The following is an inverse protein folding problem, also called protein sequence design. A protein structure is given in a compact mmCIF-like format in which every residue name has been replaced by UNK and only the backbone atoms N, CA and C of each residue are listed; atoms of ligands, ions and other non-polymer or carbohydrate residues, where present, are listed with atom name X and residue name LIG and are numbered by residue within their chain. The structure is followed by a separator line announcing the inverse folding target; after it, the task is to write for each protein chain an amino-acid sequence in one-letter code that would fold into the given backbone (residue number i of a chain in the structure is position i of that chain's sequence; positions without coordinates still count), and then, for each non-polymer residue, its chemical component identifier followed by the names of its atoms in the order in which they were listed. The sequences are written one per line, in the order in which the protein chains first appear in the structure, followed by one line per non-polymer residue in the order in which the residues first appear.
data_IF_045084085788
#
_entry.id   IF_045084085788
#
_cell.length_a   1.000
_cell.length_b   1.000
_cell.length_c   1.000
_cell.angle_alpha   90.00
_cell.angle_beta   90.00
_cell.angle_gamma   90.00
#
_symmetry.space_group_name_H-M   'P 1'
#
loop_
_entity.id
_entity.type
_entity.pdbx_description
1 polymer ?
#
# COMPACT_ATOMS: atom_id res chain seq x y z
N UNK A 1 -3.53 -2.38 10.68
CA UNK A 1 -4.72 -1.98 11.21
C UNK A 1 -5.17 -0.29 11.51
N UNK A 2 -3.90 0.29 12.43
CA UNK A 2 -3.95 1.65 12.16
C UNK A 2 -3.28 2.50 10.70
N UNK A 3 -2.49 1.58 10.15
CA UNK A 3 -1.77 2.22 8.74
C UNK A 3 -3.14 2.62 7.96
N UNK A 4 -3.95 1.39 7.62
CA UNK A 4 -4.81 1.59 6.49
C UNK A 4 -5.56 2.57 7.24
N UNK A 5 -6.07 2.93 8.32
CA UNK A 5 -6.73 3.77 8.63
C UNK A 5 -6.30 5.16 8.64
N UNK A 6 -5.19 5.73 8.92
CA UNK A 6 -4.51 7.03 8.22
C UNK A 6 -4.25 6.88 7.08
N UNK A 7 -3.86 5.84 6.23
CA UNK A 7 -3.82 6.22 4.71
C UNK A 7 -5.10 5.66 3.96
N UNK A 8 -6.13 5.74 4.58
CA UNK A 8 -7.12 5.29 3.82
C UNK A 8 -7.43 6.37 3.01
N UNK A 9 -8.53 5.81 2.06
CA UNK A 9 -9.34 6.73 1.04
C UNK A 9 -10.35 7.51 1.66
N UNK A 10 -10.39 7.57 2.96
CA UNK A 10 -11.19 8.74 3.17
C UNK A 10 -10.49 9.29 4.72
N UNK A 11 -10.26 10.53 4.64
CA UNK A 11 -9.16 11.30 6.11
C UNK A 11 -11.11 11.51 7.07
N UNK A 12 -10.66 10.61 8.39
CA UNK A 12 -11.74 10.71 9.90
C UNK A 12 -11.21 12.48 10.47
N UNK A 13 -12.39 12.17 10.87
CA UNK A 13 -12.63 13.97 11.56
C UNK A 13 -11.66 13.32 12.80
N UNK A 14 -11.26 12.50 13.35
CA UNK A 14 -10.37 11.84 14.37
C UNK A 14 -9.02 11.77 14.05
N UNK A 15 -7.94 12.07 12.38
CA UNK A 15 -6.94 11.82 11.68
C UNK A 15 -5.91 12.58 13.10
N UNK A 16 -6.12 13.60 13.49
CA UNK A 16 -5.01 14.15 14.67
C UNK A 16 -4.92 13.19 15.83
N UNK A 17 -5.58 12.77 16.09
CA UNK A 17 -5.78 11.73 17.25
C UNK A 17 -5.45 10.59 17.15
N UNK A 18 -6.09 9.84 16.40
CA UNK A 18 -4.80 8.89 15.38
C UNK A 18 -3.58 8.73 15.03
N UNK A 19 -3.00 9.69 14.36
CA UNK A 19 -1.51 10.13 14.36
C UNK A 19 -0.82 10.44 15.26
N UNK A 20 -1.66 11.47 16.46
CA UNK A 20 -1.01 10.66 18.00
C UNK A 20 -0.98 9.88 18.09
N UNK A 21 -1.36 8.96 18.45
CA UNK A 21 -1.69 7.62 18.97
C UNK A 21 -0.31 6.95 18.03
N UNK A 22 -0.68 7.04 17.21
CA UNK A 22 0.86 6.27 16.09
C UNK A 22 2.24 7.12 16.55
N UNK A 23 2.55 8.01 17.06
CA UNK A 23 3.74 8.62 17.26
C UNK A 23 3.89 8.12 18.91
N UNK A 24 2.94 8.08 19.54
CA UNK A 24 3.29 7.64 21.10
C UNK A 24 3.63 6.40 20.91
N UNK A 25 2.94 5.53 19.68
CA UNK A 25 3.19 3.74 19.97
C UNK A 25 4.62 3.80 19.30
N UNK A 26 5.33 4.43 18.22
CA UNK A 26 6.42 4.35 18.26
C UNK A 26 7.45 5.10 18.94
N UNK A 27 7.51 6.17 19.73
CA UNK A 27 8.14 6.68 20.58
C UNK A 27 8.33 5.30 21.83
N UNK A 28 7.06 4.39 22.09
CA UNK A 28 7.01 3.46 23.62
C UNK A 28 7.59 2.37 22.87
N UNK A 29 7.93 2.04 21.61
CA UNK A 29 9.03 0.95 20.84
C UNK A 29 10.33 2.00 20.79
N UNK A 30 10.65 3.00 21.19
CA UNK A 30 12.26 3.53 20.96
C UNK A 30 12.34 3.84 19.88
N UNK A 31 11.53 4.08 18.69
CA UNK A 31 12.02 3.99 17.77
C UNK A 31 12.28 5.83 17.53
N UNK A 32 13.61 6.23 16.63
CA UNK A 32 13.88 7.61 16.31
C UNK A 32 12.42 7.71 15.12
N UNK A 33 12.67 9.18 15.58
CA UNK A 33 11.32 10.10 14.52
C UNK A 33 12.09 9.67 13.00
N UNK A 34 11.58 9.16 11.78
CA UNK A 34 11.91 9.61 10.58
C UNK A 34 11.67 10.94 9.96
N UNK A 35 12.24 11.14 9.07
CA UNK A 35 11.91 12.32 8.55
C UNK A 35 10.68 12.38 7.96
N UNK A 36 9.99 11.03 7.56
CA UNK A 36 8.58 10.89 6.74
C UNK A 36 7.65 11.01 7.90
N UNK A 37 7.96 10.71 9.04
CA UNK A 37 7.42 10.62 10.56
C UNK A 37 6.96 12.32 11.07
N UNK A 38 7.86 13.40 10.71
CA UNK A 38 8.14 14.19 10.67
C UNK A 38 7.41 15.07 9.67
N UNK A 39 7.38 14.65 8.79
CA UNK A 39 7.04 15.86 7.74
C UNK A 39 5.41 15.06 8.10
N UNK A 40 5.05 14.44 8.36
CA UNK A 40 3.90 13.69 8.19
C UNK A 40 2.87 14.57 9.56
N UNK A 41 3.35 14.59 10.61
CA UNK A 41 2.79 15.15 12.07
C UNK A 41 2.94 16.88 11.79
N UNK A 42 4.09 17.34 11.45
CA UNK A 42 4.47 18.92 10.74
C UNK A 42 3.40 19.37 10.10
N UNK A 43 2.98 18.83 8.59
CA UNK A 43 2.46 19.44 7.93
C UNK A 43 1.13 17.93 7.59
N UNK A 44 0.12 17.96 8.56
CA UNK A 44 -1.15 16.91 8.70
C UNK A 44 -1.93 17.76 7.86
N UNK A 45 -2.22 19.66 8.03
CA UNK A 45 -2.76 20.16 7.18
C UNK A 45 -2.51 20.31 6.21
N UNK A 46 -1.19 19.80 5.75
CA UNK A 46 -1.30 19.69 3.47
C UNK A 46 -2.13 18.30 3.00
N UNK A 47 -2.12 17.60 3.55
CA UNK A 47 -2.74 16.52 3.44
C UNK A 47 -4.14 16.24 2.52
N UNK A 48 -4.74 16.38 1.64
CA UNK A 48 -6.16 16.20 0.99
C UNK A 48 -6.85 14.86 1.82
N UNK A 49 -8.16 15.37 1.79
CA UNK A 49 -9.12 14.18 2.65
C UNK A 49 -8.91 12.50 1.96
N UNK A 50 -8.35 12.37 0.28
CA UNK A 50 -8.05 10.85 0.46
C UNK A 50 -6.53 10.83 0.03
N UNK A 51 -6.04 10.32 0.93
CA UNK A 51 -4.39 10.09 0.96
C UNK A 51 -4.39 8.60 0.42
N UNK A 52 -5.16 8.12 0.62
CA UNK A 52 -5.43 6.74 -0.51
C UNK A 52 -4.70 6.64 -2.34
N UNK A 53 -5.80 7.78 -2.42
CA UNK A 53 -4.78 7.86 -3.61
C UNK A 53 -3.95 8.64 -3.88
N UNK A 54 -3.49 9.38 -3.04
CA UNK A 54 -2.10 9.85 -3.22
C UNK A 54 -0.37 8.96 -2.33
N UNK A 55 -1.38 7.93 -2.09
CA UNK A 55 -0.49 6.71 -1.32
C UNK A 55 0.62 6.39 -3.02
N UNK A 56 1.32 5.19 -2.15
CA UNK A 56 2.26 4.22 -2.78
C UNK A 56 1.63 2.92 -2.84
N UNK A 57 0.31 2.86 -2.37
CA UNK A 57 0.30 1.65 -1.96
C UNK A 57 0.09 0.73 -3.27
N UNK A 58 -0.07 0.96 -4.68
CA UNK A 58 0.06 0.23 -5.75
C UNK A 58 1.67 -0.18 -5.98
N UNK A 59 2.26 1.15 -5.62
CA UNK A 59 3.83 0.70 -5.69
C UNK A 59 4.43 -0.35 -4.61
N UNK A 60 4.24 -0.17 -3.85
CA UNK A 60 4.90 -1.16 -3.28
C UNK A 60 3.45 -2.66 -2.64
N UNK A 61 2.36 -2.91 -3.79
CA UNK A 61 1.94 -4.12 -4.29
C UNK A 61 2.79 -4.40 -5.53
N UNK A 62 2.99 -3.70 -5.65
CA UNK A 62 3.77 -4.00 -7.39
C UNK A 62 4.80 -4.63 -6.58
N UNK A 63 5.84 -4.45 -5.58
CA UNK A 63 6.98 -4.98 -5.47
C UNK A 63 6.83 -6.06 -5.00
N UNK A 64 5.86 -6.43 -3.97
CA UNK A 64 5.57 -7.88 -3.31
C UNK A 64 4.86 -8.97 -4.50
N UNK A 65 4.51 -8.76 -5.09
CA UNK A 65 3.67 -9.14 -6.39
C UNK A 65 5.02 -9.61 -7.24
N UNK A 66 5.70 -8.98 -7.56
CA UNK A 66 6.99 -9.32 -8.16
C UNK A 66 7.69 -9.71 -7.77
N UNK A 67 8.13 -9.72 -6.41
CA UNK A 67 9.05 -10.27 -5.58
C UNK A 67 8.61 -11.89 -5.30
N UNK A 68 7.33 -12.29 -5.10
CA UNK A 68 6.66 -13.42 -5.29
C UNK A 68 6.36 -14.43 -6.65
N UNK A 69 6.75 -13.49 -8.02
CA UNK A 69 6.95 -13.79 -9.03
C UNK A 69 7.97 -14.38 -9.28
N UNK A 70 9.40 -13.53 -8.85
CA UNK A 70 10.56 -13.86 -8.83
C UNK A 70 10.72 -15.26 -8.22
N UNK A 71 10.35 -15.46 -7.22
CA UNK A 71 10.34 -16.66 -6.45
C UNK A 71 9.61 -17.80 -7.42
N UNK A 72 8.47 -17.85 -7.54
CA UNK A 72 7.91 -18.72 -8.31
C UNK A 72 8.96 -19.09 -10.24
N UNK A 73 9.04 -18.02 -10.55
CA UNK A 73 10.36 -18.07 -11.32
C UNK A 73 11.89 -18.43 -11.05
N UNK A 74 11.88 -18.39 -10.31
CA UNK A 74 13.86 -18.71 -9.68
C UNK A 74 14.44 -18.24 -10.32
N UNK A 75 14.02 -16.19 -10.24
CA UNK A 75 14.88 -15.31 -10.63
C UNK A 75 15.08 -15.26 -12.52
N UNK A 76 14.52 -15.99 -12.81
CA UNK A 76 13.89 -16.20 -14.70
C UNK A 76 13.09 -15.12 -14.71
N UNK A 77 13.44 -14.28 -15.51
CA UNK A 77 12.71 -13.22 -16.02
C UNK A 77 12.75 -13.71 -17.73
N UNK A 78 10.77 -14.14 -17.97
CA UNK A 78 10.24 -14.78 -19.08
C UNK A 78 9.10 -13.52 -19.92
N UNK A 79 9.25 -13.75 -20.80
CA UNK A 79 7.45 -13.35 -21.68
C UNK A 79 6.29 -13.62 -20.96
N UNK A 80 6.66 -15.51 -20.59
CA UNK A 80 5.44 -15.96 -19.76
C UNK A 80 5.25 -15.51 -18.25
N UNK A 81 6.45 -15.33 -17.49
CA UNK A 81 6.02 -14.32 -16.14
C UNK A 81 5.52 -13.64 -16.28
N UNK A 82 5.77 -12.22 -17.15
CA UNK A 82 4.66 -11.17 -17.34
C UNK A 82 3.56 -11.29 -17.98
N UNK A 83 3.10 -12.56 -18.87
CA UNK A 83 2.05 -13.27 -18.89
C UNK A 83 1.12 -13.41 -18.02
N UNK A 84 1.89 -13.95 -17.27
CA UNK A 84 0.92 -14.68 -15.64
C UNK A 84 0.83 -13.65 -14.90
N UNK A 85 1.78 -12.85 -14.45
CA UNK A 85 1.23 -11.18 -13.81
C UNK A 85 0.69 -10.25 -14.50
N UNK A 86 0.44 -10.32 -15.91
CA UNK A 86 -0.60 -9.25 -16.15
C UNK A 86 -2.15 -10.42 -16.03
N UNK A 87 -2.15 -11.48 -16.45
CA UNK A 87 -3.07 -12.22 -16.01
C UNK A 87 -3.97 -12.22 -14.65
N UNK A 88 -3.09 -12.41 -13.27
CA UNK A 88 -3.19 -11.89 -12.31
C UNK A 88 -4.00 -10.84 -11.91
N UNK A 89 -3.36 -9.63 -12.58
CA UNK A 89 -4.23 -8.40 -12.31
C UNK A 89 -5.18 -8.52 -13.12
N UNK A 90 -5.30 -9.52 -14.48
CA UNK A 90 -6.75 -8.90 -14.89
C UNK A 90 -7.96 -10.02 -14.13
N UNK A 91 -7.63 -10.82 -13.28
CA UNK A 91 -8.28 -11.80 -12.64
C UNK A 91 -8.92 -10.86 -11.39
N UNK A 92 -8.00 -10.07 -10.79
CA UNK A 92 -8.18 -9.90 -9.52
C UNK A 92 -9.38 -8.38 -9.73
N UNK A 93 -9.75 -8.01 -11.22
CA UNK A 93 -10.73 -6.82 -11.09
C UNK A 93 -12.34 -7.86 -11.14
N UNK A 94 -13.04 -7.37 -9.93
CA UNK A 94 -13.98 -7.37 -9.12
C UNK A 94 -14.95 -7.56 -10.52
N UNK A 95 -15.02 -6.91 -11.73
CA UNK A 95 -16.02 -6.37 -12.89
C UNK A 95 -15.65 -7.09 -13.75
N UNK A 96 -14.59 -8.34 -13.79
CA UNK A 96 -14.62 -8.96 -15.36
C UNK A 96 -15.20 -10.45 -14.54
N UNK A 97 -16.17 -10.92 -15.71
CA UNK A 97 -16.86 -12.57 -15.89
C UNK A 97 -16.13 -13.21 -16.44
N UNK A 98 -14.91 -13.66 -16.09
CA UNK A 98 -14.10 -14.88 -16.71
C UNK A 98 -15.38 -16.11 -16.90
N UNK A 99 -15.37 -16.52 -17.67
CA UNK A 99 -15.53 -18.38 -18.34
C UNK A 99 -14.47 -18.86 -19.40
N UNK A 100 -14.16 -19.87 -18.70
CA UNK A 100 -13.33 -21.03 -19.64
C UNK A 100 -14.08 -21.44 -20.50
N UNK A 101 -13.75 -21.12 -21.69
CA UNK A 101 -14.12 -22.06 -22.79
C UNK A 101 -13.24 -23.14 -22.59
N UNK A 102 -13.97 -24.52 -22.83
CA UNK A 102 -13.67 -25.41 -22.65
C UNK A 102 -13.43 -25.90 -24.24
#
# INVERSE_FOLDING_TARGET
MLLQIVLGNHKSDSYRELVSELLLSYQALGCNMSLKIHFLDSHLDFFPDNLGAASDEHGERFHQDISSMEKRYQGKWSPNMLADYCWTIKRDQPEAKHSRKS
#
